data_IF_649253345231
#
_entry.id   IF_649253345231
#
_cell.length_a   1.000
_cell.length_b   1.000
_cell.length_c   1.000
_cell.angle_alpha   90.00
_cell.angle_beta   90.00
_cell.angle_gamma   90.00
#
_symmetry.space_group_name_H-M   'P 1'
#
loop_
_entity.id
_entity.type
_entity.pdbx_description
1 polymer ?
#
# COMPACT_ATOMS: atom_id res chain seq x y z
N UNK A 1 1.20 36.52 -25.09
CA UNK A 1 1.02 37.88 -24.02
C UNK A 1 2.08 37.48 -22.87
N UNK A 2 2.60 38.27 -22.99
CA UNK A 2 3.82 37.98 -21.50
C UNK A 2 2.79 37.91 -20.12
N UNK A 3 3.68 36.76 -18.69
CA UNK A 3 2.53 36.58 -18.38
C UNK A 3 2.72 37.90 -17.32
N UNK A 4 1.36 38.17 -16.99
CA UNK A 4 1.38 39.80 -15.30
C UNK A 4 2.82 39.35 -14.51
N UNK A 5 3.30 41.00 -13.90
CA UNK A 5 4.44 40.66 -12.83
C UNK A 5 4.13 39.73 -12.34
N UNK A 6 4.43 39.58 -11.26
CA UNK A 6 4.59 38.83 -10.07
C UNK A 6 4.63 39.61 -8.94
N UNK A 7 3.34 39.97 -8.26
CA UNK A 7 3.66 40.59 -6.84
C UNK A 7 4.86 39.59 -6.16
N UNK A 8 5.91 40.61 -5.37
CA UNK A 8 6.52 40.68 -4.80
C UNK A 8 6.38 40.75 -3.37
N UNK A 9 7.17 40.04 -2.37
CA UNK A 9 6.86 39.78 -0.71
C UNK A 9 7.89 41.48 -0.53
N UNK A 10 8.50 42.15 -1.29
CA UNK A 10 8.73 43.68 -1.06
C UNK A 10 7.81 44.76 -1.27
N UNK A 11 6.96 44.46 -2.59
CA UNK A 11 5.37 45.00 -2.35
C UNK A 11 4.96 45.18 -1.25
N UNK A 12 4.67 43.37 -0.73
CA UNK A 12 3.89 43.71 0.71
C UNK A 12 4.07 44.03 1.62
N UNK A 13 5.54 43.72 1.63
CA UNK A 13 6.25 44.34 3.12
C UNK A 13 6.06 46.06 2.76
N UNK A 14 6.06 47.21 1.70
CA UNK A 14 5.92 48.38 1.10
C UNK A 14 4.33 48.59 1.92
N UNK A 15 3.28 47.58 1.40
CA UNK A 15 1.86 48.11 1.60
C UNK A 15 1.52 47.86 3.41
N UNK A 16 2.04 46.61 3.92
CA UNK A 16 2.29 46.54 5.44
C UNK A 16 3.19 47.69 6.32
N UNK A 17 3.77 48.06 5.92
CA UNK A 17 4.77 49.38 6.60
C UNK A 17 5.41 48.04 7.06
N UNK A 18 6.23 47.65 6.69
CA UNK A 18 7.38 46.70 7.64
C UNK A 18 8.48 46.46 6.56
N UNK A 19 9.56 45.76 7.28
CA UNK A 19 10.73 45.19 6.46
C UNK A 19 10.10 43.99 6.01
N UNK A 20 11.27 43.51 4.15
CA UNK A 20 10.87 42.52 4.00
C UNK A 20 11.09 41.10 4.76
N UNK A 21 12.40 41.40 5.81
CA UNK A 21 12.48 40.22 6.60
C UNK A 21 11.26 40.16 7.28
N UNK A 22 10.54 41.02 7.77
CA UNK A 22 9.40 40.81 8.75
C UNK A 22 8.19 40.48 8.09
N UNK A 23 8.20 40.61 7.14
CA UNK A 23 6.79 39.92 5.95
C UNK A 23 7.05 38.56 5.72
N UNK A 24 8.43 38.85 5.69
CA UNK A 24 8.95 36.79 5.57
C UNK A 24 8.73 36.18 6.73
N UNK A 25 9.02 36.67 7.21
CA UNK A 25 8.51 36.12 8.56
C UNK A 25 7.18 35.63 9.24
N UNK A 26 6.41 37.21 9.04
CA UNK A 26 4.61 36.78 9.04
C UNK A 26 4.17 35.90 8.62
N UNK A 27 4.71 36.11 7.20
CA UNK A 27 3.92 34.97 5.80
C UNK A 27 4.36 33.48 5.96
N UNK A 28 5.43 33.27 5.99
CA UNK A 28 6.38 32.03 6.47
C UNK A 28 6.38 31.29 7.82
N UNK A 29 5.49 31.79 8.82
CA UNK A 29 5.10 31.22 10.03
C UNK A 29 6.81 31.07 10.93
N UNK A 30 8.16 31.78 10.35
CA UNK A 30 8.95 31.19 11.15
C UNK A 30 9.55 32.46 11.66
N UNK A 31 10.10 32.55 12.82
CA UNK A 31 10.66 33.72 14.01
C UNK A 31 9.59 34.34 14.25
N UNK A 32 10.25 35.65 15.17
CA UNK A 32 8.80 36.51 16.32
C UNK A 32 8.54 37.53 14.37
N UNK A 33 7.26 37.34 14.87
CA UNK A 33 6.45 38.67 14.64
C UNK A 33 5.28 38.45 15.91
N UNK A 34 4.73 40.19 16.29
CA UNK A 34 3.70 39.86 16.67
C UNK A 34 2.39 39.86 16.47
N UNK A 35 1.25 39.27 16.59
CA UNK A 35 0.24 39.36 16.19
C UNK A 35 -0.48 40.08 15.15
N UNK A 36 -0.12 41.21 15.96
CA UNK A 36 -0.52 42.52 15.32
C UNK A 36 -0.09 42.94 13.57
N UNK A 37 1.66 42.31 13.37
CA UNK A 37 2.20 42.99 12.28
C UNK A 37 1.98 41.75 11.65
N UNK A 38 1.89 40.76 11.82
CA UNK A 38 1.18 39.56 11.42
C UNK A 38 -0.05 39.36 10.46
N UNK A 39 -1.11 40.14 11.55
CA UNK A 39 -2.50 40.54 10.62
C UNK A 39 -1.93 41.65 9.48
N UNK A 40 -1.20 42.37 9.74
CA UNK A 40 -1.14 43.71 8.93
C UNK A 40 -0.20 43.05 7.22
N UNK A 41 0.29 42.69 7.59
CA UNK A 41 1.01 41.62 6.48
C UNK A 41 1.03 40.36 5.88
N UNK A 42 -0.60 39.93 6.51
CA UNK A 42 -1.86 39.08 5.67
C UNK A 42 -2.84 39.66 4.81
N UNK A 43 -3.42 40.94 5.99
CA UNK A 43 -3.89 42.09 4.81
C UNK A 43 -3.53 42.50 3.88
N UNK A 44 -2.28 43.11 3.97
CA UNK A 44 -1.69 43.34 2.40
C UNK A 44 -1.34 42.31 1.12
N UNK A 45 -1.23 41.42 2.03
CA UNK A 45 -0.87 39.86 0.80
C UNK A 45 -2.07 39.98 0.05
N UNK A 46 -3.40 39.65 1.02
CA UNK A 46 -4.62 39.37 0.39
C UNK A 46 -5.23 40.14 -0.64
N UNK A 47 -5.03 41.66 -0.14
CA UNK A 47 -5.20 42.76 -1.04
C UNK A 47 -4.82 42.64 -2.21
N UNK A 48 -3.03 42.83 -2.38
CA UNK A 48 -2.52 42.37 -3.17
C UNK A 48 -2.61 41.28 -4.53
N UNK A 49 -3.26 40.09 -3.80
CA UNK A 49 -3.15 39.41 -4.27
C UNK A 49 -1.79 38.23 -4.43
N UNK A 50 -0.67 38.53 -3.31
CA UNK A 50 0.25 37.87 -3.35
C UNK A 50 0.23 36.41 -2.43
N UNK A 51 1.01 35.40 -3.88
CA UNK A 51 0.92 33.82 -3.65
C UNK A 51 2.34 33.84 -2.89
N UNK A 52 2.63 33.39 -1.38
CA UNK A 52 4.36 33.09 -0.85
C UNK A 52 4.66 32.07 -2.47
N UNK A 53 6.14 32.41 -2.31
CA UNK A 53 6.52 31.64 -3.04
C UNK A 53 7.37 30.39 -2.40
N UNK A 54 6.48 29.21 -2.20
CA UNK A 54 7.29 27.88 -1.59
C UNK A 54 8.69 27.51 -1.62
N UNK A 55 9.34 27.82 -2.91
CA UNK A 55 10.49 27.10 -3.26
C UNK A 55 11.44 28.65 -2.40
N UNK A 56 11.38 29.73 -2.34
CA UNK A 56 11.90 30.71 -1.25
C UNK A 56 11.58 30.77 0.15
N UNK A 57 10.71 29.99 0.62
CA UNK A 57 10.43 29.66 1.93
C UNK A 57 11.21 28.38 2.21
N UNK A 58 10.82 27.63 1.44
CA UNK A 58 11.79 25.89 1.51
C UNK A 58 13.56 26.49 1.50
N UNK A 59 13.67 27.48 1.08
CA UNK A 59 15.07 27.83 0.88
C UNK A 59 15.47 28.33 2.64
N UNK A 60 14.48 28.66 2.61
CA UNK A 60 14.59 29.61 4.15
C UNK A 60 14.36 28.69 5.38
N UNK A 61 13.61 28.11 5.14
CA UNK A 61 13.20 26.79 6.46
C UNK A 61 13.92 25.37 6.05
N UNK A 62 14.31 24.96 5.22
CA UNK A 62 14.68 23.84 5.07
C UNK A 62 13.97 22.93 4.65
N UNK A 63 12.86 23.45 4.41
CA UNK A 63 11.94 22.83 4.50
C UNK A 63 10.96 22.75 3.35
N UNK A 64 10.20 21.43 2.50
CA UNK A 64 9.42 22.35 1.37
C UNK A 64 7.85 21.88 1.76
N UNK A 65 7.63 21.60 2.89
CA UNK A 65 6.66 21.03 2.93
C UNK A 65 5.14 20.20 2.12
N UNK A 66 6.40 19.41 1.83
CA UNK A 66 5.77 17.71 0.90
C UNK A 66 6.40 17.07 0.95
N UNK A 67 5.52 15.65 1.25
CA UNK A 67 6.34 14.57 1.07
C UNK A 67 5.94 13.76 -0.01
N UNK A 68 6.79 12.32 -0.09
CA UNK A 68 6.90 11.46 -1.10
C UNK A 68 6.24 10.39 -0.87
N UNK A 69 5.72 10.51 -2.25
CA UNK A 69 5.02 8.63 -2.16
C UNK A 69 5.32 8.00 -3.45
N UNK A 70 5.95 6.68 -3.15
CA UNK A 70 6.91 5.56 -4.23
C UNK A 70 6.03 4.17 -4.04
N UNK A 71 4.52 4.57 -5.00
CA UNK A 71 3.54 3.19 -4.72
C UNK A 71 4.26 2.28 -5.49
N UNK A 72 4.17 0.92 -5.49
CA UNK A 72 4.33 -0.03 -6.61
C UNK A 72 3.42 0.14 -7.59
N UNK A 73 1.91 0.01 -7.65
CA UNK A 73 1.08 0.15 -8.38
C UNK A 73 0.01 1.03 -8.68
N UNK A 74 0.12 2.24 -9.07
CA UNK A 74 -1.11 3.38 -8.99
C UNK A 74 -2.15 2.67 -9.66
N UNK A 75 -2.26 1.47 -10.87
CA UNK A 75 -3.45 0.94 -11.08
C UNK A 75 -4.13 -0.23 -10.21
N UNK A 76 -3.62 -0.28 -9.24
CA UNK A 76 -3.90 -0.68 -8.20
C UNK A 76 -5.04 -0.12 -7.18
N UNK A 77 -6.37 -0.54 -6.78
CA UNK A 77 -7.18 0.00 -5.63
C UNK A 77 -7.01 0.02 -4.58
N UNK A 78 -6.27 -0.72 -4.08
CA UNK A 78 -5.05 -0.76 -2.79
C UNK A 78 -4.56 0.59 -2.37
N UNK A 79 -3.69 0.75 -3.57
CA UNK A 79 -2.91 1.86 -3.49
C UNK A 79 -3.44 2.99 -3.25
N UNK A 80 -4.72 3.38 -4.60
CA UNK A 80 -5.60 4.40 -4.61
C UNK A 80 -6.21 5.08 -3.30
N UNK A 81 -6.70 4.49 -2.19
CA UNK A 81 -7.34 3.65 -0.89
C UNK A 81 -6.28 4.67 -0.62
N UNK A 82 -5.24 3.76 -0.20
CA UNK A 82 -4.07 4.21 0.86
C UNK A 82 -3.82 5.66 0.95
N UNK A 83 -3.51 5.61 -0.61
CA UNK A 83 -2.97 7.58 -1.23
C UNK A 83 -4.24 8.23 -0.12
N UNK A 84 -5.72 8.26 -0.56
CA UNK A 84 -6.19 8.60 0.05
C UNK A 84 -6.37 9.14 1.39
N UNK A 85 -6.05 8.08 2.46
CA UNK A 85 -5.18 7.93 3.83
C UNK A 85 -4.06 8.54 3.78
N UNK A 86 -2.79 8.97 3.40
CA UNK A 86 -1.92 9.81 3.34
C UNK A 86 -2.54 11.12 3.35
N UNK A 87 -2.74 11.74 1.85
CA UNK A 87 -3.87 12.80 1.41
C UNK A 87 -4.67 13.38 2.21
N UNK A 88 -5.25 13.17 3.28
CA UNK A 88 -5.82 13.29 4.22
C UNK A 88 -5.34 13.83 4.89
N UNK A 89 -4.58 13.18 5.88
CA UNK A 89 -3.64 13.34 6.79
C UNK A 89 -2.37 14.83 6.58
N UNK A 90 -2.08 14.28 4.93
CA UNK A 90 -0.79 15.60 4.59
C UNK A 90 -1.66 16.89 4.51
N UNK A 91 -2.70 16.75 4.12
CA UNK A 91 -3.40 18.01 3.93
C UNK A 91 -3.65 18.54 5.28
N UNK A 92 -4.57 17.59 6.26
CA UNK A 92 -4.43 18.59 7.70
C UNK A 92 -3.39 19.25 8.23
N UNK A 93 -1.90 18.72 7.87
CA UNK A 93 -0.95 19.35 8.62
C UNK A 93 0.19 20.19 7.57
N UNK A 94 -0.89 20.77 6.73
CA UNK A 94 -0.33 21.77 5.63
C UNK A 94 1.00 21.31 4.48
N UNK A 95 0.73 20.10 4.42
CA UNK A 95 1.86 19.06 3.27
C UNK A 95 1.30 18.63 2.11
N UNK A 96 2.39 19.18 0.80
CA UNK A 96 1.58 18.49 -0.17
C UNK A 96 1.92 17.07 -0.45
N UNK A 97 1.94 16.28 -1.06
CA UNK A 97 2.45 15.08 -1.72
C UNK A 97 2.82 14.95 -3.35
N UNK A 98 3.79 14.31 -3.12
CA UNK A 98 4.27 14.29 -4.84
C UNK A 98 4.76 12.74 -4.72
N UNK A 99 2.98 11.80 -5.71
CA UNK A 99 3.51 10.65 -5.91
C UNK A 99 4.09 9.76 -7.39
N UNK A 100 4.89 8.63 -7.18
CA UNK A 100 6.00 8.02 -8.29
C UNK A 100 5.03 7.06 -8.19
N UNK A 101 5.66 5.67 -9.22
CA UNK A 101 5.25 5.09 -9.63
C UNK A 101 6.28 3.71 -9.56
N UNK A 102 6.44 2.65 -9.04
CA UNK A 102 7.62 1.61 -9.26
C UNK A 102 7.53 0.59 -10.56
N UNK A 103 6.19 0.20 -10.49
CA UNK A 103 5.50 -0.59 -11.17
C UNK A 103 6.09 -2.14 -10.50
N UNK A 104 6.33 -2.35 -9.83
CA UNK A 104 7.13 -3.43 -8.97
C UNK A 104 8.74 -3.64 -9.57
N UNK A 105 9.32 -2.96 -9.68
CA UNK A 105 10.80 -2.74 -10.55
C UNK A 105 11.61 -2.31 -9.73
N UNK A 106 12.48 -2.03 -9.24
CA UNK A 106 13.37 -1.73 -8.12
C UNK A 106 14.25 -0.77 -8.95
N UNK A 107 14.58 -0.86 -9.95
CA UNK A 107 15.57 0.42 -10.95
C UNK A 107 14.47 1.57 -10.86
N UNK A 108 13.24 1.49 -11.44
CA UNK A 108 12.42 2.77 -11.01
C UNK A 108 11.86 3.45 -10.15
N UNK A 109 12.29 2.11 -8.87
CA UNK A 109 11.67 2.53 -7.56
C UNK A 109 13.25 3.20 -7.30
N UNK A 110 14.25 3.13 -7.41
CA UNK A 110 15.80 4.10 -7.19
C UNK A 110 15.47 5.20 -8.08
N UNK A 111 15.08 5.54 -9.40
CA UNK A 111 14.84 6.31 -10.04
C UNK A 111 13.64 6.87 -9.82
N UNK A 112 12.81 6.99 -8.91
CA UNK A 112 11.62 7.64 -8.23
C UNK A 112 12.28 8.30 -6.94
N UNK A 113 12.57 7.28 -6.37
CA UNK A 113 13.47 8.14 -4.72
C UNK A 113 14.35 9.25 -4.98
N UNK A 114 15.05 8.89 -6.18
CA UNK A 114 16.44 9.56 -7.04
C UNK A 114 15.69 11.44 -6.72
N UNK A 115 14.63 11.13 -7.85
CA UNK A 115 13.64 12.12 -8.29
C UNK A 115 12.38 12.76 -7.48
N UNK A 116 12.38 12.29 -6.15
CA UNK A 116 11.76 12.80 -4.94
C UNK A 116 12.77 13.65 -3.72
N UNK A 117 13.79 13.03 -4.23
CA UNK A 117 15.05 13.84 -3.61
C UNK A 117 15.64 15.03 -4.12
N UNK A 118 15.35 15.26 -5.19
CA UNK A 118 16.06 16.58 -6.32
C UNK A 118 14.42 17.20 -5.98
N UNK A 119 13.52 16.98 -6.12
CA UNK A 119 12.35 17.60 -5.59
C UNK A 119 12.33 18.06 -3.87
N UNK A 120 13.05 17.67 -3.30
CA UNK A 120 13.82 18.16 -1.83
C UNK A 120 12.04 18.02 -1.01
N UNK A 121 11.48 16.80 -1.00
CA UNK A 121 10.58 16.25 -0.10
C UNK A 121 10.86 16.36 1.02
N UNK A 122 10.30 16.28 2.01
CA UNK A 122 10.88 16.25 3.76
C UNK A 122 10.83 14.85 4.08
N UNK A 123 10.12 13.84 3.31
CA UNK A 123 9.96 12.49 3.57
C UNK A 123 9.71 11.52 2.76
N UNK A 124 9.45 10.75 3.03
CA UNK A 124 9.11 9.47 2.27
C UNK A 124 8.35 8.34 2.56
N UNK A 125 6.74 8.06 1.83
CA UNK A 125 6.27 6.95 2.23
C UNK A 125 6.55 6.26 0.81
N UNK A 126 7.06 4.83 0.77
CA UNK A 126 7.08 3.61 0.00
C UNK A 126 6.79 2.38 0.21
N UNK A 127 6.28 1.62 -0.84
CA UNK A 127 6.39 0.12 -0.75
C UNK A 127 7.48 -0.19 -1.70
N UNK A 128 8.58 -1.16 -0.35
CA UNK A 128 9.49 -1.53 -0.84
C UNK A 128 9.52 -2.38 -2.01
N UNK A 129 10.04 -2.23 -3.11
CA UNK A 129 10.09 -3.46 -4.49
C UNK A 129 11.12 -4.87 -3.93
N UNK A 130 11.66 -4.57 -3.36
CA UNK A 130 12.46 -5.98 -2.80
C UNK A 130 12.90 -6.00 -1.21
N UNK A 131 12.30 -6.57 -0.57
CA UNK A 131 11.89 -7.08 0.79
C UNK A 131 13.38 -7.23 1.43
N UNK A 132 14.50 -7.88 0.43
CA UNK A 132 15.91 -8.38 0.85
C UNK A 132 16.83 -7.40 1.00
N UNK A 133 16.99 -5.95 -0.40
CA UNK A 133 17.76 -5.72 -0.61
C UNK A 133 17.52 -3.39 -0.49
N UNK A 134 18.06 -2.89 0.17
CA UNK A 134 16.95 -2.00 0.55
C UNK A 134 18.31 -0.84 0.60
N UNK A 135 19.42 -1.05 0.44
CA UNK A 135 20.75 -0.53 -0.05
C UNK A 135 20.28 1.05 -0.07
N UNK A 136 19.57 1.12 -1.76
CA UNK A 136 19.44 3.17 -1.35
C UNK A 136 18.28 3.77 -0.57
N UNK A 137 17.21 2.71 0.19
CA UNK A 137 16.59 3.03 0.73
C UNK A 137 17.09 3.74 2.72
N UNK A 138 18.59 3.23 2.58
CA UNK A 138 19.35 3.36 3.59
C UNK A 138 19.96 4.13 3.55
N UNK A 139 20.61 4.55 2.51
CA UNK A 139 21.05 5.40 2.02
C UNK A 139 20.57 6.94 2.30
N UNK A 140 18.99 6.62 1.62
CA UNK A 140 17.88 7.74 1.62
C UNK A 140 17.83 8.80 3.57
N UNK A 141 18.25 7.15 4.05
CA UNK A 141 17.45 7.61 5.78
C UNK A 141 19.14 7.96 6.25
N UNK A 142 19.99 7.36 5.92
CA UNK A 142 21.55 8.29 6.37
C UNK A 142 21.98 9.41 6.12
N UNK A 143 21.31 10.08 4.54
CA UNK A 143 21.25 11.43 3.94
C UNK A 143 20.26 11.90 5.07
N UNK A 144 19.54 11.58 5.79
CA UNK A 144 18.52 12.64 6.61
C UNK A 144 16.74 12.54 6.34
N UNK A 145 16.84 11.75 5.07
CA UNK A 145 15.23 11.68 4.84
C UNK A 145 15.21 10.67 5.35
N UNK A 146 13.68 11.15 6.10
CA UNK A 146 12.93 9.74 7.15
C UNK A 146 12.19 9.38 5.94
N UNK A 147 11.59 7.54 6.45
CA UNK A 147 10.73 6.98 5.32
C UNK A 147 10.13 6.24 6.39
N UNK A 148 8.72 5.85 5.58
CA UNK A 148 8.04 4.97 6.09
C UNK A 148 7.13 3.84 5.54
N UNK A 149 7.73 2.57 5.42
CA UNK A 149 7.25 1.76 4.90
C UNK A 149 5.54 0.92 4.64
N UNK A 150 5.35 0.73 4.09
CA UNK A 150 3.59 0.26 3.58
C UNK A 150 3.35 -0.61 2.56
N UNK A 151 2.45 -1.63 2.99
CA UNK A 151 2.05 -2.75 2.66
C UNK A 151 3.11 -4.13 2.83
N UNK A 152 4.53 -4.10 2.74
CA UNK A 152 5.57 -4.57 2.99
C UNK A 152 6.51 -3.81 3.70
N UNK A 153 7.94 -4.76 4.11
CA UNK A 153 8.80 -3.80 4.69
C UNK A 153 10.27 -4.81 4.14
N UNK A 154 10.99 -3.87 4.56
CA UNK A 154 12.02 -4.64 3.99
C UNK A 154 12.99 -4.64 5.01
N UNK A 155 13.72 -5.90 5.06
CA UNK A 155 13.65 -6.93 6.93
C UNK A 155 14.98 -5.94 6.80
N UNK A 156 15.81 -5.56 6.02
CA UNK A 156 17.49 -4.88 6.31
C UNK A 156 17.14 -3.34 6.50
N UNK A 157 16.04 -2.89 6.92
CA UNK A 157 15.69 -1.18 6.90
C UNK A 157 15.14 -1.36 8.10
N UNK A 158 16.08 0.12 9.26
CA UNK A 158 15.69 0.55 10.23
C UNK A 158 14.78 1.49 9.69
N UNK A 159 13.17 1.22 9.68
CA UNK A 159 12.09 2.10 9.48
C UNK A 159 11.15 1.94 10.18
N UNK A 160 10.01 3.17 10.32
CA UNK A 160 8.50 2.56 10.63
C UNK A 160 7.97 2.03 9.60
N UNK A 161 7.48 0.70 10.04
CA UNK A 161 6.39 0.12 8.87
C UNK A 161 4.98 0.22 8.92
N UNK A 162 3.84 0.23 8.01
CA UNK A 162 2.48 -0.02 8.47
C UNK A 162 2.14 -1.22 7.06
N UNK A 163 2.01 -2.44 7.92
CA UNK A 163 1.71 -4.13 7.30
C UNK A 163 0.36 -4.34 7.88
N UNK A 164 -0.28 -5.08 7.10
CA UNK A 164 -0.92 -5.77 7.66
C UNK A 164 -0.78 -7.60 7.74
N UNK A 165 -1.45 -8.08 8.44
CA UNK A 165 -1.49 -9.50 9.09
C UNK A 165 -2.02 -10.13 8.13
N UNK A 166 -1.28 -10.60 7.16
CA UNK A 166 -1.55 -11.18 5.84
C UNK A 166 -1.78 -12.68 6.13
N UNK A 167 -0.61 -13.42 6.86
CA UNK A 167 -1.18 -14.52 7.27
C UNK A 167 -2.18 -15.36 8.24
N UNK A 168 -2.46 -14.59 9.39
CA UNK A 168 -3.18 -14.34 9.88
C UNK A 168 -5.31 -15.02 9.08
N UNK A 169 -4.95 -13.37 8.41
CA UNK A 169 -5.84 -12.89 7.58
C UNK A 169 -6.50 -14.29 6.31
N UNK A 170 -5.49 -14.79 5.66
CA UNK A 170 -5.80 -15.36 4.81
C UNK A 170 -6.13 -16.86 5.18
N UNK A 171 -5.44 -17.27 6.70
CA UNK A 171 -5.66 -18.07 7.43
C UNK A 171 -6.84 -18.28 7.64
N UNK A 172 -7.66 -17.18 8.14
CA UNK A 172 -9.32 -17.00 8.60
C UNK A 172 -10.05 -17.20 7.08
N UNK A 173 -9.67 -16.47 6.47
CA UNK A 173 -10.43 -16.85 4.96
C UNK A 173 -10.35 -18.63 4.13
N UNK A 174 -9.43 -19.19 4.27
CA UNK A 174 -9.30 -20.24 3.70
C UNK A 174 -10.03 -21.27 5.13
N UNK A 175 -9.88 -21.19 6.68
CA UNK A 175 -10.50 -21.93 7.57
C UNK A 175 -11.93 -21.41 7.01
N UNK A 176 -12.38 -20.44 6.87
CA UNK A 176 -14.21 -20.34 6.64
C UNK A 176 -14.43 -21.29 5.47
N UNK A 177 -13.55 -21.56 3.99
CA UNK A 177 -14.01 -22.48 3.02
C UNK A 177 -13.94 -24.01 4.05
N UNK A 178 -13.04 -24.24 4.80
CA UNK A 178 -12.71 -25.78 5.24
C UNK A 178 -13.72 -25.84 6.25
N UNK A 179 -14.66 -25.13 6.55
CA UNK A 179 -15.50 -25.05 7.91
C UNK A 179 -16.91 -25.35 7.28
N UNK A 180 -17.12 -24.81 5.91
CA UNK A 180 -17.76 -25.01 5.06
C UNK A 180 -18.04 -26.57 4.53
N UNK A 181 -17.27 -27.37 4.76
CA UNK A 181 -17.21 -28.92 4.14
C UNK A 181 -15.72 -28.87 3.15
N UNK A 182 -15.42 -27.97 2.45
CA UNK A 182 -14.70 -28.46 1.43
C UNK A 182 -13.38 -29.05 1.95
N UNK A 183 -12.83 -29.42 1.29
CA UNK A 183 -11.68 -30.85 0.78
C UNK A 183 -10.72 -30.54 0.06
N UNK A 184 -11.66 -29.43 -1.28
CA UNK A 184 -10.49 -29.36 -2.16
C UNK A 184 -10.41 -27.92 -2.70
N UNK A 185 -9.66 -27.25 -1.79
CA UNK A 185 -9.58 -25.39 -2.47
C UNK A 185 -8.33 -25.05 -2.35
N UNK A 186 -8.59 -24.40 -3.76
CA UNK A 186 -7.31 -23.73 -4.58
C UNK A 186 -7.00 -22.94 -4.02
N UNK A 187 -5.46 -22.29 -4.61
CA UNK A 187 -5.14 -20.80 -4.44
C UNK A 187 -4.55 -20.63 -5.73
N UNK A 188 -5.22 -19.19 -5.64
CA UNK A 188 -4.70 -18.36 -6.83
C UNK A 188 -3.40 -17.24 -6.46
N UNK A 189 -2.59 -17.25 -6.53
CA UNK A 189 -1.44 -16.18 -5.88
C UNK A 189 -0.11 -15.33 -6.90
N UNK A 190 -0.52 -14.13 -6.80
CA UNK A 190 0.73 -14.13 -7.64
C UNK A 190 2.23 -14.80 -7.42
N UNK A 191 2.67 -14.77 -6.21
CA UNK A 191 4.00 -15.68 -5.72
C UNK A 191 5.01 -14.98 -6.75
N UNK A 192 5.75 -14.43 -6.68
CA UNK A 192 6.89 -13.79 -7.18
C UNK A 192 7.86 -14.65 -7.18
N UNK A 193 8.95 -14.46 -7.64
CA UNK A 193 10.10 -15.81 -7.55
C UNK A 193 10.75 -15.26 -6.38
N UNK A 194 11.06 -16.65 -5.14
CA UNK A 194 12.27 -16.66 -4.38
C UNK A 194 13.57 -17.41 -4.66
N UNK A 195 14.06 -16.48 -4.53
CA UNK A 195 15.62 -16.95 -5.00
C UNK A 195 15.73 -18.07 -4.42
N UNK A 196 16.25 -19.22 -5.04
CA UNK A 196 16.83 -20.56 -4.58
C UNK A 196 16.08 -21.27 -4.20
N UNK A 197 14.32 -21.83 -4.88
CA UNK A 197 13.46 -22.48 -4.55
C UNK A 197 12.16 -22.24 -5.51
N UNK A 198 11.63 -24.01 -6.09
CA UNK A 198 10.37 -24.38 -6.10
C UNK A 198 9.21 -24.09 -5.30
N UNK A 199 8.07 -23.90 -5.99
CA UNK A 199 6.92 -23.85 -4.83
C UNK A 199 6.53 -24.74 -4.69
N UNK A 200 7.11 -26.01 -4.90
CA UNK A 200 6.90 -27.17 -4.63
C UNK A 200 7.98 -27.39 -3.23
N UNK A 201 8.70 -26.97 -2.88
CA UNK A 201 9.83 -27.03 -1.88
C UNK A 201 9.58 -26.08 -1.39
N UNK A 202 9.24 -25.48 -1.22
CA UNK A 202 8.61 -24.26 0.08
C UNK A 202 7.24 -24.69 1.08
N UNK A 203 6.46 -25.46 0.02
CA UNK A 203 5.14 -26.06 0.49
C UNK A 203 5.94 -27.10 1.46
N UNK A 204 7.26 -28.16 1.05
CA UNK A 204 7.14 -29.22 1.65
C UNK A 204 7.78 -28.57 3.00
N UNK A 205 8.30 -27.30 2.51
CA UNK A 205 9.75 -26.55 3.93
C UNK A 205 8.68 -26.30 4.59
N UNK A 206 7.42 -26.22 4.52
CA UNK A 206 6.83 -25.21 5.63
C UNK A 206 5.84 -26.19 6.25
N UNK A 207 5.35 -27.48 5.52
CA UNK A 207 5.22 -28.69 6.46
C UNK A 207 5.81 -29.22 7.52
N UNK A 208 7.06 -28.67 7.53
CA UNK A 208 7.79 -29.88 8.51
C UNK A 208 8.50 -28.65 9.39
N UNK A 209 8.68 -27.62 8.95
CA UNK A 209 9.27 -26.47 10.07
C UNK A 209 8.75 -24.47 9.53
N UNK A 210 8.57 -24.41 10.78
CA UNK A 210 8.29 -22.53 10.92
C UNK A 210 9.30 -21.94 10.01
N UNK A 211 8.45 -21.17 9.18
CA UNK A 211 8.63 -20.51 8.03
C UNK A 211 8.45 -18.84 8.54
N UNK A 212 9.48 -17.99 8.70
CA UNK A 212 9.55 -16.62 9.64
C UNK A 212 8.35 -15.70 8.25
N UNK A 213 7.54 -15.15 8.63
CA UNK A 213 6.44 -14.74 7.32
C UNK A 213 7.17 -13.72 6.94
N UNK A 214 7.33 -12.59 7.83
CA UNK A 214 8.35 -10.69 8.64
C UNK A 214 9.13 -10.98 6.85
N UNK A 215 9.57 -11.90 6.49
CA UNK A 215 10.84 -12.00 5.64
C UNK A 215 10.05 -12.30 4.03
N UNK A 216 8.53 -12.29 4.40
CA UNK A 216 7.88 -12.59 2.66
C UNK A 216 7.05 -12.06 2.36
N UNK A 217 7.41 -11.98 0.83
CA UNK A 217 6.20 -10.88 0.56
C UNK A 217 4.73 -10.72 0.80
N UNK A 218 4.08 -10.59 0.65
CA UNK A 218 2.32 -10.46 0.93
C UNK A 218 1.67 -11.66 0.52
N UNK A 219 1.65 -12.28 -0.97
CA UNK A 219 1.56 -13.28 -1.29
C UNK A 219 1.97 -14.51 -1.28
N UNK A 220 2.78 -14.62 -0.12
CA UNK A 220 3.47 -15.64 0.24
C UNK A 220 3.21 -15.95 1.43
N UNK A 221 3.48 -14.77 2.19
CA UNK A 221 2.64 -14.56 3.56
C UNK A 221 1.02 -15.44 3.31
N UNK A 222 0.50 -14.82 2.69
CA UNK A 222 -1.04 -15.25 2.23
C UNK A 222 -1.38 -16.57 1.98
N UNK A 223 -0.09 -17.41 1.27
CA UNK A 223 -0.14 -18.90 0.85
C UNK A 223 0.33 -19.35 2.56
N UNK A 224 1.26 -18.91 3.29
CA UNK A 224 1.47 -20.05 4.31
C UNK A 224 0.18 -19.58 5.27
N UNK A 225 -0.61 -18.54 5.32
CA UNK A 225 -1.53 -18.45 5.77
C UNK A 225 -2.81 -20.04 5.34
N UNK A 226 -2.85 -19.78 3.88
CA UNK A 226 -3.53 -20.82 3.78
C UNK A 226 -3.07 -22.43 4.04
N UNK A 227 -1.55 -22.48 4.23
CA UNK A 227 -1.22 -24.02 4.35
C UNK A 227 -1.57 -23.84 5.74
N UNK A 228 -1.31 -23.34 6.76
CA UNK A 228 -1.81 -23.03 8.27
C UNK A 228 -3.18 -23.90 8.29
N UNK A 229 -3.89 -23.23 8.03
CA UNK A 229 -5.80 -23.29 8.03
C UNK A 229 -5.83 -24.63 7.36
N UNK A 230 -5.39 -25.40 6.56
CA UNK A 230 -5.38 -27.05 6.22
C UNK A 230 -4.61 -27.38 7.13
N UNK A 231 -3.66 -27.17 8.12
CA UNK A 231 -2.96 -28.14 9.01
C UNK A 231 -3.69 -27.99 10.15
N UNK A 232 -4.83 -26.69 10.83
CA UNK A 232 -5.63 -26.52 11.60
C UNK A 232 -6.60 -27.48 11.36
N UNK A 233 -7.24 -27.62 10.00
CA UNK A 233 -8.46 -28.32 9.95
C UNK A 233 -7.96 -29.75 9.62
N UNK A 234 -6.92 -30.39 9.57
CA UNK A 234 -6.38 -31.68 8.92
C UNK A 234 -6.86 -32.08 8.01
N UNK A 235 -7.11 -31.18 6.85
CA UNK A 235 -7.26 -31.36 5.25
C UNK A 235 -5.71 -31.25 4.73
N UNK A 236 -5.84 -32.49 3.99
CA UNK A 236 -4.03 -32.33 3.54
C UNK A 236 -4.43 -31.40 2.22
N UNK A 237 -3.25 -30.48 2.31
CA UNK A 237 -2.91 -29.47 1.20
C UNK A 237 -2.38 -30.46 0.17
N UNK A 238 -3.01 -30.28 -1.32
CA UNK A 238 -3.20 -30.73 -2.56
C UNK A 238 -2.08 -29.91 -3.93
N UNK A 239 -0.94 -29.73 -3.71
CA UNK A 239 0.08 -29.02 -4.42
C UNK A 239 -0.37 -28.68 -6.05
N UNK A 240 -1.15 -29.18 -6.41
CA UNK A 240 -1.41 -29.13 -8.08
C UNK A 240 -2.83 -27.92 -8.10
N UNK A 241 -3.25 -27.93 -6.59
CA UNK A 241 -4.65 -26.57 -6.29
C UNK A 241 -3.36 -25.48 -5.86
N UNK A 242 -2.52 -25.54 -5.73
CA UNK A 242 -1.82 -23.95 -5.85
C UNK A 242 -1.43 -23.57 -6.75
N UNK A 243 -2.04 -22.51 -7.15
CA UNK A 243 -1.57 -21.84 -8.75
C UNK A 243 -0.72 -20.60 -8.65
N UNK A 244 -0.08 -20.25 -9.51
CA UNK A 244 1.66 -19.38 -9.46
C UNK A 244 0.93 -18.66 -10.48
N UNK A 245 0.68 -17.30 -10.34
CA UNK A 245 0.74 -16.45 -11.51
C UNK A 245 1.76 -16.11 -12.53
N UNK A 246 2.54 -15.70 -11.09
CA UNK A 246 3.91 -15.20 -11.31
C UNK A 246 4.18 -14.02 -12.23
N UNK A 247 2.95 -13.01 -12.24
CA UNK A 247 2.99 -11.74 -12.36
C UNK A 247 1.75 -11.40 -11.98
N UNK A 248 1.61 -10.01 -11.24
CA UNK A 248 0.59 -8.59 -11.10
C UNK A 248 -0.14 -8.34 -12.05
N UNK A 249 -0.90 -9.64 -12.51
CA UNK A 249 -1.37 -9.29 -13.50
C UNK A 249 -2.74 -9.93 -14.02
N UNK A 250 -4.09 -9.42 -14.09
CA UNK A 250 -5.31 -10.12 -14.15
C UNK A 250 -5.32 -11.43 -15.34
N UNK A 251 -5.00 -11.22 -16.61
CA UNK A 251 -4.61 -11.61 -17.06
C UNK A 251 -3.98 -13.34 -17.22
N UNK A 252 -3.07 -12.72 -16.32
CA UNK A 252 -1.87 -14.33 -15.49
C UNK A 252 -2.85 -14.98 -14.49
N UNK A 253 -3.45 -14.41 -13.95
CA UNK A 253 -4.09 -14.59 -13.05
C UNK A 253 -5.43 -15.80 -13.78
N UNK A 254 -6.06 -15.35 -14.53
CA UNK A 254 -7.23 -15.46 -15.21
C UNK A 254 -7.13 -17.07 -16.07
N UNK A 255 -5.55 -17.06 -16.73
CA UNK A 255 -4.96 -18.36 -17.21
C UNK A 255 -5.08 -19.36 -16.15
N UNK A 256 -4.03 -19.02 -15.30
CA UNK A 256 -4.37 -19.72 -14.30
C UNK A 256 -5.28 -20.30 -13.17
N UNK A 257 -6.69 -19.18 -13.75
CA UNK A 257 -7.79 -20.20 -12.83
C UNK A 257 -8.65 -21.05 -13.86
N UNK A 258 -8.29 -20.55 -15.45
CA UNK A 258 -8.76 -21.55 -16.48
C UNK A 258 -8.15 -22.73 -16.19
N UNK A 259 -6.71 -22.56 -16.08
CA UNK A 259 -6.05 -24.52 -15.85
C UNK A 259 -6.62 -24.86 -15.01
N UNK A 260 -6.33 -24.35 -13.83
CA UNK A 260 -7.35 -24.63 -11.92
C UNK A 260 -8.14 -25.51 -12.40
N UNK A 261 -9.56 -24.79 -12.84
CA UNK A 261 -10.73 -25.14 -13.21
C UNK A 261 -11.19 -26.32 -14.25
N UNK A 262 -10.27 -26.14 -14.68
CA UNK A 262 -10.52 -27.64 -16.20
C UNK A 262 -9.85 -28.27 -15.91
N UNK A 263 -8.84 -28.47 -14.81
CA UNK A 263 -7.88 -29.77 -14.60
C UNK A 263 -8.51 -30.86 -13.69
N UNK A 264 -7.93 -31.76 -13.74
CA UNK A 264 -8.31 -33.20 -13.35
C UNK A 264 -8.97 -32.63 -11.68
N UNK A 265 -8.24 -32.17 -11.08
CA UNK A 265 -8.10 -31.96 -9.36
C UNK A 265 -9.03 -31.14 -8.79
N UNK A 266 -9.66 -31.05 -9.91
CA UNK A 266 -11.72 -30.18 -9.48
C UNK A 266 -11.43 -29.91 -8.48
N UNK A 267 -11.28 -28.37 -7.95
CA UNK A 267 -11.52 -27.45 -6.70
C UNK A 267 -13.07 -27.40 -6.40
N UNK A 268 -13.49 -27.09 -5.24
CA UNK A 268 -14.96 -27.26 -5.13
C UNK A 268 -14.86 -25.67 -4.39
N UNK A 269 -13.92 -25.30 -3.91
CA UNK A 269 -13.60 -24.10 -3.86
C UNK A 269 -12.24 -23.18 -4.10
N UNK A 270 -11.99 -21.95 -4.51
CA UNK A 270 -10.88 -21.17 -4.74
C UNK A 270 -11.00 -19.68 -3.65
N UNK A 271 -9.65 -19.73 -3.23
CA UNK A 271 -9.33 -18.64 -2.39
C UNK A 271 -8.58 -17.73 -3.27
N UNK A 272 -8.45 -16.54 -4.03
CA UNK A 272 -8.13 -15.19 -4.52
C UNK A 272 -7.36 -14.88 -4.18
N UNK A 273 -6.04 -14.87 -3.68
CA UNK A 273 -4.80 -14.23 -2.34
C UNK A 273 -4.76 -12.45 -2.40
N UNK A 274 -5.19 -11.91 -3.60
CA UNK A 274 -5.61 -10.29 -3.59
C UNK A 274 -6.39 -9.83 -4.80
N UNK A 275 -6.68 -8.66 -4.91
CA UNK A 275 -7.51 -8.06 -5.90
C UNK A 275 -7.36 -8.70 -7.22
N UNK A 276 -6.05 -8.41 -7.92
CA UNK A 276 -5.69 -8.52 -9.16
C UNK A 276 -5.95 -10.10 -9.41
N UNK A 277 -5.48 -11.35 -8.72
CA UNK A 277 -5.90 -12.53 -8.63
C UNK A 277 -7.43 -12.93 -8.66
N UNK A 278 -8.23 -12.14 -7.87
CA UNK A 278 -9.71 -12.20 -7.72
C UNK A 278 -10.24 -11.74 -8.63
N UNK A 279 -9.78 -10.76 -9.74
CA UNK A 279 -10.16 -10.12 -10.78
C UNK A 279 -10.20 -11.43 -12.07
N UNK A 280 -8.75 -11.96 -12.35
CA UNK A 280 -8.46 -12.87 -13.02
C UNK A 280 -9.04 -14.28 -12.85
N UNK A 281 -9.70 -14.70 -11.17
CA UNK A 281 -10.13 -16.06 -11.26
C UNK A 281 -12.10 -15.70 -11.50
N UNK A 282 -12.83 -14.36 -11.22
CA UNK A 282 -13.84 -13.70 -11.63
C UNK A 282 -14.19 -13.67 -13.18
N UNK A 283 -13.01 -13.36 -13.93
CA UNK A 283 -13.56 -13.73 -15.45
C UNK A 283 -13.12 -14.84 -15.93
N UNK A 284 -12.28 -15.72 -15.27
CA UNK A 284 -12.52 -17.17 -15.69
C UNK A 284 -13.74 -18.15 -15.67
N UNK A 285 -14.12 -17.50 -14.23
CA UNK A 285 -15.53 -18.00 -13.41
C UNK A 285 -16.58 -17.87 -14.60
N UNK A 286 -16.89 -16.36 -14.90
CA UNK A 286 -17.34 -15.82 -15.90
C UNK A 286 -17.81 -16.65 -17.42
N UNK A 287 -16.22 -17.29 -18.00
CA UNK A 287 -16.48 -17.16 -19.59
C UNK A 287 -16.49 -18.86 -19.13
N UNK A 288 -15.96 -19.67 -18.44
CA UNK A 288 -16.76 -20.93 -17.74
C UNK A 288 -17.92 -21.25 -17.37
N UNK A 289 -18.74 -20.20 -17.49
CA UNK A 289 -19.80 -20.08 -16.68
C UNK A 289 -20.33 -20.91 -15.54
N UNK A 290 -19.68 -20.86 -14.67
CA UNK A 290 -19.37 -21.30 -13.20
C UNK A 290 -20.42 -20.99 -12.37
N UNK A 291 -21.49 -21.57 -11.40
CA UNK A 291 -22.40 -20.98 -10.73
C UNK A 291 -21.85 -20.68 -9.80
N UNK A 292 -21.68 -19.78 -8.78
CA UNK A 292 -21.28 -19.30 -7.46
C UNK A 292 -22.26 -19.07 -6.75
N UNK A 293 -22.12 -19.68 -5.28
CA UNK A 293 -21.75 -20.79 -5.13
C UNK A 293 -22.17 -22.29 -5.16
N UNK A 294 -22.80 -22.55 -6.10
CA UNK A 294 -23.51 -23.58 -6.58
C UNK A 294 -22.64 -24.84 -6.86
N UNK A 295 -21.39 -24.43 -8.07
CA UNK A 295 -20.18 -25.34 -8.50
C UNK A 295 -19.34 -25.03 -7.75
N UNK A 296 -18.83 -23.67 -7.07
CA UNK A 296 -17.29 -23.33 -6.83
C UNK A 296 -18.09 -22.39 -6.27
N UNK A 297 -17.50 -22.51 -4.69
CA UNK A 297 -17.44 -21.47 -3.68
C UNK A 297 -16.08 -21.01 -3.85
N UNK A 298 -16.10 -19.10 -3.51
CA UNK A 298 -15.13 -18.55 -4.02
C UNK A 298 -14.89 -17.30 -2.27
N UNK A 299 -13.49 -17.17 -2.09
CA UNK A 299 -13.21 -16.26 -1.25
C UNK A 299 -11.88 -15.44 -1.79
N UNK A 300 -12.44 -14.27 -2.07
CA UNK A 300 -11.16 -13.41 -2.25
C UNK A 300 -10.46 -12.31 -1.48
N UNK A 301 -9.25 -11.71 -1.72
CA UNK A 301 -8.17 -11.21 -0.90
C UNK A 301 -8.89 -9.46 -1.67
N UNK A 302 -8.51 -8.51 -0.29
CA UNK A 302 -9.07 -7.23 -1.09
C UNK A 302 -10.80 -7.10 -0.71
N UNK A 303 -11.34 -6.53 -0.33
CA UNK A 303 -12.97 -5.98 -0.44
C UNK A 303 -13.12 -5.05 -1.54
N UNK A 304 -12.97 -5.42 -2.55
CA UNK A 304 -13.30 -4.70 -3.68
C UNK A 304 -14.91 -4.13 -3.69
N UNK A 305 -14.97 -3.21 -4.33
CA UNK A 305 -16.67 -2.51 -4.47
C UNK A 305 -17.23 -3.22 -5.37
N UNK A 306 -16.91 -3.67 -6.47
CA UNK A 306 -17.53 -4.58 -7.01
C UNK A 306 -18.01 -6.07 -6.46
N UNK A 307 -17.02 -6.44 -5.38
CA UNK A 307 -17.35 -7.71 -4.74
C UNK A 307 -18.85 -7.59 -4.15
N UNK A 308 -19.03 -6.38 -3.63
CA UNK A 308 -20.49 -6.31 -2.66
C UNK A 308 -21.68 -6.19 -3.85
N UNK A 309 -21.64 -5.61 -5.07
CA UNK A 309 -22.69 -6.02 -5.99
C UNK A 309 -23.07 -6.93 -6.56
N UNK A 310 -21.82 -8.07 -7.17
CA UNK A 310 -21.84 -9.07 -8.24
C UNK A 310 -22.86 -10.03 -7.13
N UNK A 311 -23.42 -10.63 -7.89
CA UNK A 311 -24.37 -11.75 -7.72
C UNK A 311 -24.04 -13.20 -7.80
N UNK A 312 -23.32 -13.96 -6.87
CA UNK A 312 -23.94 -13.57 -5.05
C UNK A 312 -22.53 -12.43 -5.01
N UNK A 313 -23.08 -11.70 -3.87
CA UNK A 313 -22.20 -11.51 -3.49
C UNK A 313 -20.71 -11.66 -2.93
N UNK A 314 -19.75 -11.50 -2.53
CA UNK A 314 -18.73 -11.83 -2.71
C UNK A 314 -17.99 -11.78 -1.74
N UNK A 315 -17.61 -12.73 -0.92
CA UNK A 315 -16.76 -12.92 0.38
C UNK A 315 -15.59 -12.79 0.44
N UNK A 316 -14.81 -11.35 1.02
CA UNK A 316 -13.61 -10.97 1.03
C UNK A 316 -13.07 -10.70 2.40
N UNK A 317 -11.91 -11.10 2.08
CA UNK A 317 -10.99 -9.77 3.29
C UNK A 317 -10.98 -8.56 3.14
N UNK A 318 -11.00 -7.79 3.96
CA UNK A 318 -11.14 -6.29 4.05
C UNK A 318 -9.76 -5.91 4.88
N UNK A 319 -9.40 -4.92 4.07
CA UNK A 319 -7.95 -4.63 4.58
C UNK A 319 -8.19 -3.22 5.12
N UNK A 320 -7.17 -2.42 6.18
CA UNK A 320 -7.96 -1.35 6.70
C UNK A 320 -7.27 -0.09 5.51
N UNK A 321 -7.03 -0.56 4.52
CA UNK A 321 -6.52 0.38 3.58
C UNK A 321 -6.25 1.97 3.57
N UNK A 322 -7.05 2.69 4.48
CA UNK A 322 -7.39 3.81 4.67
C UNK A 322 -6.56 4.13 5.94
N UNK A 323 -6.65 3.61 6.73
CA UNK A 323 -6.07 3.60 8.49
C UNK A 323 -4.31 3.62 8.11
N UNK A 324 -3.80 2.32 7.32
CA UNK A 324 -2.65 2.25 6.90
C UNK A 324 -1.79 3.15 6.09
N UNK A 325 -2.53 4.25 4.88
CA UNK A 325 -1.89 5.06 4.56
C UNK A 325 -2.25 6.44 5.42
N UNK A 326 -3.13 6.59 6.75
CA UNK A 326 -3.30 7.82 7.31
C UNK A 326 -1.89 7.53 8.60
N UNK A 327 -1.88 6.43 8.70
CA UNK A 327 -1.04 6.37 10.02
C UNK A 327 0.39 5.95 9.32
N UNK A 328 0.99 5.79 8.00
CA UNK A 328 2.01 5.73 7.56
C UNK A 328 2.54 7.49 7.62
N UNK A 329 1.52 8.20 7.32
CA UNK A 329 1.24 9.50 6.83
C UNK A 329 1.89 10.41 8.43
N UNK A 330 0.74 10.03 9.53
CA UNK A 330 1.26 10.34 11.07
C UNK A 330 2.69 10.39 11.55
N UNK A 331 3.43 8.56 11.37
CA UNK A 331 4.48 8.35 11.77
C UNK A 331 5.44 9.24 10.58
N UNK A 332 5.67 9.33 9.57
CA UNK A 332 6.36 10.13 8.48
C UNK A 332 6.75 11.58 9.31
N UNK A 333 5.29 12.38 9.20
CA UNK A 333 5.34 13.88 10.00
C UNK A 333 5.95 14.09 11.18
N UNK A 334 5.50 12.81 12.16
CA UNK A 334 6.40 12.66 13.19
C UNK A 334 7.79 12.64 13.40
N UNK A 335 8.37 11.95 12.38
CA UNK A 335 10.01 11.81 11.91
C UNK A 335 9.94 12.98 11.70
N UNK A 336 9.56 13.76 10.64
CA UNK A 336 9.95 15.17 10.08
C UNK A 336 10.17 16.01 11.09
N UNK A 337 8.91 15.93 12.46
CA UNK A 337 9.11 17.04 13.39
C UNK A 337 10.36 16.66 14.11
N UNK A 338 10.95 15.65 14.11
CA UNK A 338 12.18 15.64 14.79
C UNK A 338 12.17 14.06 16.31
N UNK A 339 11.34 13.59 15.69
CA UNK A 339 11.03 12.33 16.47
C UNK A 339 11.99 11.10 16.42
N UNK A 340 12.99 10.84 17.05
CA UNK A 340 13.97 9.57 17.26
C UNK A 340 13.95 8.66 17.89
N UNK A 341 12.61 7.95 18.24
CA UNK A 341 12.66 6.79 18.99
C UNK A 341 12.85 5.72 17.84
N UNK A 342 12.79 4.89 18.43
CA UNK A 342 13.84 3.30 17.88
C UNK A 342 11.99 3.32 16.63
N UNK A 343 12.61 2.67 15.42
CA UNK A 343 11.48 2.39 14.14
C UNK A 343 9.88 1.33 14.76
N UNK A 344 8.65 1.71 14.27
CA UNK A 344 7.37 1.23 15.12
C UNK A 344 7.31 0.57 14.01
N UNK A 345 7.11 -0.82 14.23
CA UNK A 345 6.39 -2.04 12.88
C UNK A 345 5.13 -1.79 13.32
N UNK A 346 3.52 -1.45 12.70
CA UNK A 346 2.23 -1.75 13.13
C UNK A 346 2.02 -2.83 12.14
N UNK A 347 1.15 -3.47 12.75
CA UNK A 347 0.53 -4.89 11.77
C UNK A 347 -0.87 -4.42 12.27
N UNK A 348 -1.44 -4.22 11.23
CA UNK A 348 -3.17 -3.69 11.65
C UNK A 348 -4.09 -4.94 11.08
N UNK A 349 -4.53 -5.46 11.73
CA UNK A 349 -5.76 -6.35 11.61
C UNK A 349 -6.55 -6.38 10.26
N UNK A 350 -6.63 -7.52 9.45
CA UNK A 350 -7.63 -7.78 8.11
C UNK A 350 -8.81 -8.20 8.91
N UNK A 351 -10.03 -8.13 8.08
CA UNK A 351 -11.32 -8.58 8.41
C UNK A 351 -11.74 -9.43 7.42
N UNK A 352 -12.63 -10.70 7.69
CA UNK A 352 -12.93 -11.50 6.67
C UNK A 352 -14.53 -10.69 6.71
N UNK A 353 -15.29 -10.25 5.56
CA UNK A 353 -16.32 -10.01 5.21
C UNK A 353 -17.29 -11.16 4.33
N UNK A 354 -18.29 -11.90 5.33
CA UNK A 354 -18.72 -13.00 4.96
C UNK A 354 -20.20 -12.46 3.89
N UNK A 355 -20.07 -13.37 2.85
CA UNK A 355 -21.14 -12.95 2.04
C UNK A 355 -21.93 -14.19 1.30
N UNK A 356 -22.47 -14.16 0.36
CA UNK A 356 -23.13 -15.40 -0.41
C UNK A 356 -22.34 -16.17 -1.29
N UNK A 357 -20.98 -15.84 -1.63
CA UNK A 357 -20.36 -16.89 -2.40
C UNK A 357 -19.59 -18.18 -1.93
N UNK A 358 -20.39 -18.21 -0.50
CA UNK A 358 -19.58 -19.71 0.10
C UNK A 358 -21.10 -20.48 0.46
N UNK A 359 -21.00 -21.62 -0.61
CA UNK A 359 -21.97 -22.53 0.03
C UNK A 359 -21.74 -23.97 0.76
N UNK A 360 -22.15 -24.80 0.91
CA UNK A 360 -21.64 -26.44 1.11
C UNK A 360 -20.80 -26.85 -0.28
N UNK A 361 -19.82 -27.73 -0.33
CA UNK A 361 -19.18 -28.35 -1.16
C UNK A 361 -20.33 -29.04 -2.78
N UNK A 362 -20.71 -28.78 -3.50
CA UNK A 362 -21.44 -29.77 -4.51
C UNK A 362 -21.01 -31.28 -4.45
N UNK A 363 -22.36 -32.02 -4.26
CA UNK A 363 -22.22 -33.29 -4.24
C UNK A 363 -21.08 -34.10 -5.64
#
# INVERSE_FOLDING_TARGET
>A
MAPPPRITITQVAAEAGVSTATAGRALGGYGYASDEVAARVQAAARKLGYKPNMLARSLVTGRSQTIGVVAADIDNAFYARVLRGIGDVARSRGFGVILTNSDENLDREKEAVQLLLEKRVDGLIITPCDVHGSEHLRNLIAGGCPAVQIDRAAYDLAADSVTVDNRGAAREAVAHLLTAGHKRVGIIAELEQIDNGSLADFVAQAAVSPVTAETLYPSWQRLLGYLDAHRDAGVPVQTQLIRRAGAYSSAAARNEAVDLLESGARPTAVFAADGTMSQGLMQAIADLKISVPGQLSVVCFDDLDWMTFMQPAITSVHQPVHRIGSMAAELLLSRIAGETSMPKHNVLEARLNIRDSVGPPPH
#
